data_IF_179711061299
#
_entry.id   IF_179711061299
#
_cell.length_a   1.000
_cell.length_b   1.000
_cell.length_c   1.000
_cell.angle_alpha   90.00
_cell.angle_beta   90.00
_cell.angle_gamma   90.00
#
_symmetry.space_group_name_H-M   'P 1'
#
loop_
_entity.id
_entity.type
_entity.pdbx_description
1 polymer ?
#
# COMPACT_ATOMS: atom_id res chain seq x y z
N UNK A 1 13.04 35.37 35.79
CA UNK A 1 14.07 34.11 35.31
C UNK A 1 15.02 34.74 35.57
N UNK A 2 15.95 34.51 36.25
CA UNK A 2 17.32 34.62 36.08
C UNK A 2 18.50 34.09 35.14
N UNK A 3 18.91 34.94 34.14
CA UNK A 3 19.72 33.89 33.09
C UNK A 3 20.45 33.12 33.28
N UNK A 4 21.04 32.93 34.67
CA UNK A 4 22.31 32.41 34.99
C UNK A 4 21.68 31.36 35.51
N UNK A 5 20.80 31.04 35.62
CA UNK A 5 19.98 29.38 35.82
C UNK A 5 19.73 28.69 34.85
N UNK A 6 19.46 29.54 33.95
CA UNK A 6 19.27 28.78 32.14
C UNK A 6 20.41 28.16 32.11
N UNK A 7 21.45 29.08 32.21
CA UNK A 7 23.57 28.85 31.56
C UNK A 7 23.77 27.54 32.16
N UNK A 8 23.22 27.52 33.70
CA UNK A 8 23.52 26.71 34.57
C UNK A 8 22.81 25.11 34.35
N UNK A 9 21.19 25.21 33.91
CA UNK A 9 20.40 24.18 33.72
C UNK A 9 21.30 23.43 32.37
N UNK A 10 21.80 24.60 31.79
CA UNK A 10 22.12 23.64 29.77
C UNK A 10 23.05 22.61 30.73
N UNK A 11 24.46 23.56 31.18
CA UNK A 11 25.81 22.70 31.55
C UNK A 11 25.26 21.40 32.45
N UNK A 12 24.36 21.45 32.89
CA UNK A 12 23.96 19.87 33.65
C UNK A 12 23.62 19.12 32.73
N UNK A 13 22.64 19.96 31.73
CA UNK A 13 22.10 18.50 31.04
C UNK A 13 23.28 18.05 29.50
N UNK A 14 24.12 19.29 29.43
CA UNK A 14 25.01 18.71 28.80
C UNK A 14 26.22 17.55 29.22
N UNK A 15 26.48 17.54 30.21
CA UNK A 15 27.50 16.81 31.14
C UNK A 15 26.77 15.38 31.43
N UNK A 16 25.42 15.07 31.01
CA UNK A 16 24.88 14.18 31.13
C UNK A 16 24.59 13.60 32.26
N UNK A 17 24.47 14.99 33.40
CA UNK A 17 24.11 14.74 35.28
C UNK A 17 22.79 14.07 35.55
N UNK A 18 22.00 13.86 34.18
CA UNK A 18 20.43 13.65 34.27
C UNK A 18 19.99 12.47 33.82
N UNK A 19 19.76 11.76 34.70
CA UNK A 19 19.32 10.15 34.17
C UNK A 19 18.12 10.32 34.42
N UNK A 20 16.86 9.41 33.79
CA UNK A 20 15.84 9.45 33.69
C UNK A 20 15.83 7.40 34.15
N UNK A 21 14.78 7.68 35.46
CA UNK A 21 14.43 6.37 36.06
C UNK A 21 13.33 5.71 35.58
N UNK A 22 12.10 6.49 35.63
CA UNK A 22 10.67 6.20 34.91
C UNK A 22 10.21 7.69 34.17
N UNK A 23 8.82 7.31 33.70
CA UNK A 23 8.45 8.45 32.83
C UNK A 23 8.15 10.01 33.21
N UNK A 24 8.17 9.91 34.64
CA UNK A 24 8.23 11.03 35.50
C UNK A 24 8.97 11.69 36.35
N UNK A 25 9.93 10.21 36.87
CA UNK A 25 10.84 10.56 37.49
C UNK A 25 12.36 10.32 37.09
N UNK A 26 13.11 11.54 38.06
CA UNK A 26 14.62 12.01 37.20
C UNK A 26 15.69 11.61 38.10
N UNK A 27 16.86 11.57 38.15
CA UNK A 27 18.04 11.93 39.05
C UNK A 27 18.55 12.73 38.26
N UNK A 28 18.82 13.85 39.30
CA UNK A 28 20.47 14.51 38.58
C UNK A 28 21.59 14.80 39.70
N UNK A 29 22.46 14.93 39.16
CA UNK A 29 23.67 14.92 39.85
C UNK A 29 23.79 16.76 40.30
N UNK A 30 24.32 16.74 41.74
CA UNK A 30 24.79 18.16 42.38
C UNK A 30 26.11 18.20 41.05
N UNK A 31 26.06 19.72 41.37
CA UNK A 31 27.62 20.65 40.77
C UNK A 31 28.44 20.98 41.30
N UNK A 32 27.88 20.93 42.86
CA UNK A 32 28.94 21.40 43.76
C UNK A 32 28.85 20.54 44.77
N UNK A 33 28.32 19.63 44.96
CA UNK A 33 28.88 17.93 45.52
C UNK A 33 28.26 16.97 45.05
N UNK A 34 28.78 15.42 45.39
CA UNK A 34 28.42 14.14 45.18
C UNK A 34 27.11 13.96 45.70
N UNK A 35 26.03 14.44 45.30
CA UNK A 35 24.85 14.23 46.12
C UNK A 35 23.88 14.09 44.84
N UNK A 36 23.20 13.37 44.56
CA UNK A 36 22.21 13.51 43.67
C UNK A 36 20.57 13.86 44.51
N UNK A 37 20.01 14.43 43.25
CA UNK A 37 18.24 15.04 43.67
C UNK A 37 17.79 14.55 42.72
N UNK A 38 16.60 13.99 43.47
CA UNK A 38 15.28 13.33 42.71
C UNK A 38 14.21 14.41 42.17
N UNK A 39 13.91 14.50 40.56
CA UNK A 39 13.45 15.30 40.13
C UNK A 39 12.17 14.52 39.83
N UNK A 40 10.90 15.03 40.20
CA UNK A 40 9.26 14.19 39.60
C UNK A 40 8.61 15.28 39.16
N UNK A 41 7.93 15.10 37.90
CA UNK A 41 6.71 15.69 37.69
C UNK A 41 5.33 15.50 37.89
N UNK A 42 4.68 15.83 38.16
CA UNK A 42 3.12 14.95 38.61
C UNK A 42 2.60 14.66 37.40
N UNK A 43 1.89 13.62 37.30
CA UNK A 43 1.66 12.59 36.29
C UNK A 43 0.43 13.58 35.05
N UNK A 44 -0.44 14.23 35.46
CA UNK A 44 -1.55 15.49 35.13
C UNK A 44 -1.18 16.40 35.25
N UNK A 45 -0.35 17.18 35.33
CA UNK A 45 0.40 18.53 35.47
C UNK A 45 1.26 18.82 34.92
N UNK A 46 1.69 20.29 34.73
CA UNK A 46 3.29 20.72 34.27
C UNK A 46 3.34 21.22 35.78
N UNK A 47 3.69 20.39 37.01
CA UNK A 47 3.58 20.44 38.50
C UNK A 47 5.09 19.96 38.40
N UNK A 48 6.01 20.39 38.82
CA UNK A 48 7.64 20.20 39.30
C UNK A 48 8.15 19.89 40.47
N UNK A 49 8.62 18.83 41.04
CA UNK A 49 9.33 19.04 42.10
C UNK A 49 10.49 18.40 42.45
N UNK A 50 11.91 19.03 43.07
CA UNK A 50 13.27 18.65 43.45
C UNK A 50 13.44 18.58 44.45
N UNK A 51 14.16 17.80 45.04
CA UNK A 51 14.70 17.76 46.52
C UNK A 51 16.19 18.66 46.81
N UNK A 52 16.37 19.76 46.02
CA UNK A 52 17.50 19.94 45.91
C UNK A 52 17.29 21.72 47.13
N UNK A 53 17.82 21.86 47.86
CA UNK A 53 18.18 23.16 48.18
C UNK A 53 17.35 24.58 47.55
N UNK A 54 17.82 24.52 46.35
CA UNK A 54 17.79 26.02 45.60
C UNK A 54 15.83 25.87 45.76
N UNK A 55 15.52 24.72 45.29
CA UNK A 55 13.87 24.00 45.09
C UNK A 55 13.15 24.79 46.50
N UNK A 56 13.65 24.21 47.20
CA UNK A 56 13.00 24.26 48.95
C UNK A 56 12.98 25.93 49.17
N UNK A 57 14.25 26.43 48.90
CA UNK A 57 14.38 28.09 48.90
C UNK A 57 13.54 28.75 48.09
N UNK A 58 12.89 28.46 46.42
CA UNK A 58 11.93 29.01 46.18
C UNK A 58 10.71 28.86 46.60
N UNK A 59 10.11 27.64 46.78
CA UNK A 59 8.77 27.47 47.34
C UNK A 59 8.61 28.41 48.84
N UNK A 60 9.60 28.78 49.48
CA UNK A 60 9.24 29.79 50.43
C UNK A 60 8.78 31.54 50.00
N UNK A 61 9.54 31.86 48.63
CA UNK A 61 9.22 33.12 48.33
C UNK A 61 8.92 33.19 47.35
N UNK A 62 7.46 32.38 46.99
CA UNK A 62 6.56 32.59 45.87
C UNK A 62 6.70 33.16 44.56
N UNK A 63 8.00 32.75 44.02
CA UNK A 63 8.18 33.02 42.94
C UNK A 63 8.49 31.90 41.95
N UNK A 64 9.32 31.78 40.72
CA UNK A 64 9.37 30.77 40.29
C UNK A 64 9.91 29.74 40.50
N UNK A 65 9.28 28.53 40.78
CA UNK A 65 9.14 27.11 41.59
C UNK A 65 10.59 26.33 40.25
N UNK A 66 11.09 26.75 39.23
CA UNK A 66 11.52 26.12 38.56
C UNK A 66 13.05 25.95 39.35
N UNK A 67 13.81 25.16 39.63
CA UNK A 67 15.49 25.18 40.11
C UNK A 67 16.17 24.61 39.05
N UNK A 68 17.32 24.84 38.75
CA UNK A 68 17.81 24.66 37.64
C UNK A 68 17.78 23.01 37.22
N UNK A 69 17.61 22.07 38.10
CA UNK A 69 18.23 20.58 38.09
C UNK A 69 16.52 20.57 37.33
N UNK A 70 15.40 21.13 37.65
CA UNK A 70 14.17 20.95 37.31
C UNK A 70 14.31 21.60 35.51
N UNK A 71 15.25 22.60 35.71
CA UNK A 71 15.05 23.13 33.68
C UNK A 71 15.70 22.44 32.84
N UNK A 72 16.88 21.86 33.64
CA UNK A 72 18.16 20.51 32.75
C UNK A 72 16.64 19.14 32.56
N UNK A 73 15.87 18.84 33.59
CA UNK A 73 15.42 17.94 33.11
C UNK A 73 13.98 18.03 31.86
N UNK A 74 13.54 19.20 32.02
CA UNK A 74 12.89 19.78 30.59
C UNK A 74 13.19 19.44 29.65
N UNK A 75 14.56 20.41 29.40
CA UNK A 75 15.63 20.39 28.34
C UNK A 75 15.44 18.70 28.10
N UNK A 76 15.98 17.56 28.74
CA UNK A 76 16.06 16.67 28.56
C UNK A 76 14.84 15.84 27.79
N UNK A 77 13.73 16.01 28.23
CA UNK A 77 12.33 15.77 28.06
C UNK A 77 11.81 16.68 26.66
N UNK A 78 12.69 17.75 26.33
CA UNK A 78 12.14 18.34 24.47
C UNK A 78 13.39 17.60 24.13
N UNK A 79 14.52 17.69 24.35
CA UNK A 79 15.61 16.88 23.34
C UNK A 79 15.00 15.04 23.13
N UNK A 80 14.56 14.40 23.69
CA UNK A 80 13.95 13.35 23.44
C UNK A 80 13.04 13.26 22.89
N UNK A 81 11.70 14.12 22.81
CA UNK A 81 10.84 14.14 22.58
C UNK A 81 11.18 14.86 20.55
N UNK A 82 12.06 15.45 20.61
CA UNK A 82 12.64 16.08 19.42
C UNK A 82 13.04 14.73 18.67
N UNK A 83 14.26 13.74 19.53
CA UNK A 83 15.02 12.89 18.53
C UNK A 83 13.35 11.96 17.90
N UNK A 84 12.58 11.32 18.91
CA UNK A 84 11.51 10.90 18.47
C UNK A 84 10.83 11.17 17.41
N UNK A 85 10.76 12.56 16.81
CA UNK A 85 10.27 13.52 15.71
C UNK A 85 11.19 12.98 14.32
N UNK A 86 12.22 11.93 14.61
CA UNK A 86 12.85 11.46 13.50
C UNK A 86 12.66 10.16 13.20
N UNK A 87 12.15 9.98 11.89
CA UNK A 87 11.26 8.98 11.72
C UNK A 87 12.58 8.14 10.97
N UNK A 88 13.14 6.86 11.82
CA UNK A 88 14.19 5.82 11.61
C UNK A 88 13.66 4.84 10.82
N UNK A 89 14.15 5.33 9.04
CA UNK A 89 14.04 4.73 8.19
C UNK A 89 15.52 3.48 7.85
N UNK A 90 15.54 2.20 7.69
CA UNK A 90 17.15 1.57 7.28
C UNK A 90 17.75 2.65 6.08
N UNK A 91 19.28 2.28 6.32
CA UNK A 91 19.66 3.59 5.61
C UNK A 91 19.77 2.60 3.92
N UNK A 92 19.61 3.16 2.57
CA UNK A 92 19.70 2.56 1.75
C UNK A 92 20.45 2.38 1.11
N UNK A 93 21.08 1.13 0.76
CA UNK A 93 22.11 1.21 -0.06
C UNK A 93 22.18 0.81 -1.01
N UNK A 94 21.76 1.51 -2.13
CA UNK A 94 21.58 1.79 -3.19
C UNK A 94 20.82 3.27 -3.60
N UNK A 95 21.89 3.84 -4.96
CA UNK A 95 20.57 5.43 -5.69
C UNK A 95 19.19 4.31 -6.29
N UNK A 96 18.10 5.45 -6.26
CA UNK A 96 17.35 4.99 -6.90
C UNK A 96 17.25 5.46 -8.12
N UNK A 97 18.25 6.36 -8.68
CA UNK A 97 17.83 6.82 -10.33
C UNK A 97 19.50 6.35 -11.11
N UNK A 98 20.30 6.23 -10.64
CA UNK A 98 21.58 5.48 -11.00
C UNK A 98 22.40 3.99 -10.55
N UNK A 99 21.46 3.81 -9.27
CA UNK A 99 21.96 2.38 -8.46
C UNK A 99 23.58 2.56 -8.51
N UNK A 100 24.08 3.32 -7.92
CA UNK A 100 25.71 3.13 -7.59
C UNK A 100 25.13 3.18 -5.91
N UNK A 101 26.17 2.34 -5.34
CA UNK A 101 25.90 2.05 -3.75
C UNK A 101 26.82 3.32 -3.22
N UNK A 102 27.42 4.18 -3.77
CA UNK A 102 27.98 5.40 -3.02
C UNK A 102 27.02 6.58 -2.80
N UNK A 103 26.24 6.46 -1.63
CA UNK A 103 25.39 7.16 -1.25
C UNK A 103 25.81 7.82 0.20
N UNK A 104 25.65 9.00 0.56
CA UNK A 104 25.63 9.89 1.79
C UNK A 104 24.50 10.61 2.29
N UNK A 105 24.55 10.63 3.66
CA UNK A 105 23.38 11.19 4.14
C UNK A 105 23.26 12.61 3.97
N UNK A 106 22.43 13.78 3.03
CA UNK A 106 22.85 15.04 2.58
C UNK A 106 21.43 15.67 3.67
N UNK A 107 21.76 16.11 5.31
CA UNK A 107 20.42 16.88 5.56
C UNK A 107 19.54 16.00 5.72
N UNK A 108 18.23 16.67 6.87
CA UNK A 108 17.49 16.44 6.67
C UNK A 108 16.39 16.96 6.27
N UNK A 109 15.19 16.76 5.44
CA UNK A 109 13.65 17.15 5.24
C UNK A 109 12.82 17.46 6.18
N UNK A 110 12.40 18.42 6.69
CA UNK A 110 11.49 18.60 7.64
C UNK A 110 9.85 18.28 6.63
N UNK A 111 9.35 17.06 6.96
CA UNK A 111 8.30 16.78 6.59
C UNK A 111 6.72 17.29 7.22
N UNK A 112 5.38 17.20 7.19
CA UNK A 112 4.57 17.88 7.75
C UNK A 112 4.75 16.99 9.40
N UNK A 113 3.86 18.12 10.42
CA UNK A 113 3.81 18.14 11.55
C UNK A 113 5.16 17.70 12.58
N UNK A 114 6.46 18.35 11.41
CA UNK A 114 7.59 18.81 12.23
C UNK A 114 8.71 17.70 11.87
N UNK A 115 8.19 16.46 11.77
CA UNK A 115 8.86 14.84 11.54
C UNK A 115 9.77 15.58 10.33
N UNK A 116 11.18 15.23 10.86
CA UNK A 116 12.12 15.11 10.17
C UNK A 116 13.13 14.23 9.52
N UNK A 117 12.84 13.51 7.79
CA UNK A 117 13.15 12.48 7.63
C UNK A 117 14.54 12.69 7.06
N UNK A 118 15.77 11.71 7.08
CA UNK A 118 16.64 11.67 6.46
C UNK A 118 16.85 11.74 4.67
N UNK A 119 17.52 12.77 4.39
CA UNK A 119 18.18 13.03 2.90
C UNK A 119 19.16 11.97 2.65
N UNK A 120 18.85 11.83 1.30
CA UNK A 120 20.44 11.16 1.12
C UNK A 120 20.90 11.63 -0.33
N UNK A 121 21.68 11.72 -0.81
CA UNK A 121 22.27 11.85 -2.35
C UNK A 121 23.44 10.68 -2.88
N UNK A 122 23.11 10.68 -3.93
CA UNK A 122 24.03 10.12 -4.56
C UNK A 122 25.36 10.71 -5.08
N UNK A 123 26.70 10.25 -4.58
CA UNK A 123 28.22 11.02 -5.25
C UNK A 123 28.07 10.62 -6.72
N UNK A 124 27.49 9.90 -7.47
CA UNK A 124 27.91 9.34 -8.77
C UNK A 124 26.87 9.77 -9.58
N UNK A 125 25.69 10.10 -9.78
CA UNK A 125 24.89 11.03 -10.38
C UNK A 125 24.22 12.13 -10.13
N UNK A 126 24.72 12.87 -8.22
CA UNK A 126 24.30 13.87 -7.77
C UNK A 126 22.38 13.73 -7.35
N UNK A 127 21.75 12.66 -7.73
CA UNK A 127 20.36 12.35 -7.15
C UNK A 127 20.24 12.41 -5.92
N UNK A 128 19.18 13.57 -5.53
CA UNK A 128 18.72 13.29 -4.38
C UNK A 128 17.58 13.23 -3.51
N UNK A 129 17.29 12.36 -2.84
CA UNK A 129 16.13 11.65 -2.46
C UNK A 129 16.19 11.78 -0.59
N UNK A 130 14.53 11.10 -0.71
CA UNK A 130 14.04 10.84 1.27
C UNK A 130 13.65 9.55 0.98
N UNK A 131 14.36 8.21 1.79
CA UNK A 131 13.55 7.28 1.93
C UNK A 131 12.12 7.75 2.74
N UNK A 132 11.10 6.91 1.63
CA UNK A 132 9.38 6.74 2.24
C UNK A 132 9.14 5.46 2.52
N UNK A 133 8.92 4.82 3.36
CA UNK A 133 8.38 3.52 3.54
C UNK A 133 8.13 2.56 2.36
N UNK A 134 8.68 1.90 1.96
CA UNK A 134 8.35 0.97 0.84
C UNK A 134 7.30 1.15 -0.11
N UNK A 135 7.75 2.03 -1.35
CA UNK A 135 6.33 2.13 -2.20
C UNK A 135 5.59 3.89 -2.31
N UNK A 136 6.22 4.56 -0.75
CA UNK A 136 5.37 5.69 -0.62
C UNK A 136 6.51 6.98 -0.44
N UNK A 137 7.67 6.18 -1.75
CA UNK A 137 8.25 7.88 -2.17
C UNK A 137 7.75 8.93 -2.50
N UNK A 138 8.36 9.99 -2.07
CA UNK A 138 8.20 11.05 -2.53
C UNK A 138 6.82 11.84 -2.27
N UNK A 139 6.18 11.44 -1.49
CA UNK A 139 4.83 11.83 -0.97
C UNK A 139 4.83 11.90 1.01
N UNK A 140 4.49 12.76 1.07
CA UNK A 140 5.05 13.88 2.25
C UNK A 140 3.59 13.91 3.70
N UNK A 141 3.03 12.57 3.38
CA UNK A 141 1.85 12.46 4.36
C UNK A 141 1.97 11.40 4.58
N UNK A 142 1.66 10.70 5.82
CA UNK A 142 2.06 9.33 6.32
C UNK A 142 1.32 8.23 5.87
N UNK A 143 1.99 7.47 5.02
CA UNK A 143 1.63 5.83 4.69
C UNK A 143 0.03 5.61 5.29
N UNK A 144 0.37 5.52 6.71
CA UNK A 144 -0.82 4.94 7.00
C UNK A 144 -2.33 6.07 6.69
N UNK A 145 -2.40 7.42 6.90
CA UNK A 145 -3.15 7.96 6.47
C UNK A 145 -3.59 7.77 4.97
N UNK A 146 -2.77 7.61 4.01
CA UNK A 146 -2.95 7.09 2.62
C UNK A 146 -3.57 5.79 2.76
N UNK A 147 -3.23 4.71 3.12
CA UNK A 147 -3.74 3.70 2.91
C UNK A 147 -5.27 3.47 3.61
N UNK A 148 -5.73 4.16 4.72
CA UNK A 148 -6.02 4.44 5.85
C UNK A 148 -7.70 5.07 4.18
N UNK A 149 -6.86 6.34 4.14
CA UNK A 149 -7.64 6.80 2.70
C UNK A 149 -8.33 6.19 1.60
N UNK A 150 -7.91 5.17 1.06
CA UNK A 150 -8.36 4.21 0.19
C UNK A 150 -9.07 3.28 1.06
N UNK A 151 -9.11 2.79 1.73
CA UNK A 151 -9.83 1.75 2.17
C UNK A 151 -10.90 2.51 2.83
N UNK A 152 -11.02 3.80 3.21
CA UNK A 152 -12.52 4.46 3.54
C UNK A 152 -13.15 4.89 2.21
N UNK A 153 -12.68 5.29 0.92
CA UNK A 153 -12.83 5.08 -0.29
C UNK A 153 -13.53 3.25 -0.93
N UNK A 154 -12.40 2.62 -0.70
CA UNK A 154 -13.29 1.80 -1.07
C UNK A 154 -14.54 1.02 -0.09
N UNK A 155 -14.18 1.55 0.76
CA UNK A 155 -15.91 1.42 2.01
C UNK A 155 -16.78 2.23 1.58
N UNK A 156 -16.96 2.99 0.35
CA UNK A 156 -17.94 3.87 0.17
C UNK A 156 -17.89 5.61 0.24
N UNK A 157 -16.90 5.66 1.56
CA UNK A 157 -16.78 7.14 1.44
C UNK A 157 -16.62 7.97 0.14
N UNK A 158 -17.13 9.78 -0.13
CA UNK A 158 -16.40 10.58 -1.17
C UNK A 158 -15.01 10.77 -0.75
N UNK A 159 -14.49 11.05 -2.14
CA UNK A 159 -13.19 11.75 -1.53
C UNK A 159 -13.17 13.53 -0.54
N UNK A 160 -14.14 14.02 -0.48
CA UNK A 160 -14.41 15.12 0.11
C UNK A 160 -15.00 14.92 1.60
N UNK A 161 -15.77 13.69 1.82
CA UNK A 161 -16.02 12.84 2.83
C UNK A 161 -14.50 12.56 3.94
N UNK A 162 -13.84 11.96 3.21
CA UNK A 162 -12.72 11.44 3.41
C UNK A 162 -11.80 12.48 3.52
N UNK A 163 -11.47 13.73 3.04
CA UNK A 163 -10.73 14.77 3.45
C UNK A 163 -11.54 15.53 4.88
N UNK A 164 -12.22 15.46 5.00
CA UNK A 164 -13.10 15.67 6.75
C UNK A 164 -12.53 15.21 7.19
N UNK A 165 -12.72 13.40 7.17
CA UNK A 165 -12.45 12.51 8.24
C UNK A 165 -11.20 12.97 8.54
N UNK A 166 -10.12 12.52 7.92
CA UNK A 166 -8.60 13.16 7.81
C UNK A 166 -8.25 14.45 8.74
N UNK A 167 -9.15 15.38 8.46
CA UNK A 167 -9.16 16.55 9.10
C UNK A 167 -9.90 16.60 10.76
N UNK A 168 -10.93 15.89 11.12
CA UNK A 168 -10.97 15.24 12.27
C UNK A 168 -10.30 14.65 13.33
N UNK A 169 -10.01 12.97 12.41
CA UNK A 169 -9.00 12.51 13.58
C UNK A 169 -7.58 12.66 13.07
N UNK A 170 -6.87 13.35 12.40
CA UNK A 170 -5.61 13.34 12.56
C UNK A 170 -5.01 15.07 12.25
N UNK A 171 -6.05 15.32 12.60
CA UNK A 171 -5.45 17.24 12.71
C UNK A 171 -4.78 17.69 11.24
N UNK A 172 -5.24 16.93 9.71
CA UNK A 172 -4.33 16.91 8.91
C UNK A 172 -5.55 17.73 7.82
N UNK A 173 -4.92 18.97 7.20
CA UNK A 173 -6.10 19.26 6.25
C UNK A 173 -5.00 18.52 4.56
N UNK A 174 -5.87 17.70 4.25
CA UNK A 174 -5.88 17.45 2.97
C UNK A 174 -6.88 17.78 2.00
N UNK A 175 -6.22 18.07 0.50
CA UNK A 175 -7.63 18.28 0.04
C UNK A 175 -8.32 16.83 -0.62
N UNK A 176 -9.44 16.52 -1.12
CA UNK A 176 -10.19 15.66 -1.66
C UNK A 176 -9.73 15.32 -3.09
N UNK A 177 -8.67 16.14 -3.68
CA UNK A 177 -8.40 16.11 -5.23
C UNK A 177 -6.64 15.44 -5.26
N UNK A 178 -5.79 15.48 -3.59
CA UNK A 178 -4.66 14.95 -3.06
C UNK A 178 -5.15 13.18 -2.81
N UNK A 179 -6.44 13.19 -2.12
CA UNK A 179 -6.71 11.59 -2.32
C UNK A 179 -7.12 10.88 -3.39
N UNK A 180 -7.56 11.74 -4.18
CA UNK A 180 -8.01 11.19 -5.49
C UNK A 180 -6.58 10.96 -6.20
N UNK A 181 -6.04 11.33 -6.33
CA UNK A 181 -4.24 11.22 -7.03
C UNK A 181 -3.58 10.17 -5.95
N UNK A 182 -3.80 9.94 -5.19
CA UNK A 182 -3.55 8.79 -4.25
C UNK A 182 -4.25 7.28 -4.56
N UNK A 183 -5.04 7.27 -4.38
CA UNK A 183 -6.13 6.45 -4.82
C UNK A 183 -5.49 5.83 -6.36
N UNK A 184 -5.76 6.91 -7.18
CA UNK A 184 -5.54 6.80 -8.80
C UNK A 184 -3.69 5.67 -8.80
N UNK A 185 -2.60 6.88 -8.37
CA UNK A 185 -1.35 5.93 -8.10
C UNK A 185 -1.13 4.86 -7.57
N UNK A 186 -1.82 4.70 -6.30
CA UNK A 186 -1.80 3.45 -5.69
C UNK A 186 -2.39 1.88 -6.30
N UNK A 187 -3.43 2.28 -6.43
CA UNK A 187 -4.36 0.97 -6.64
C UNK A 187 -3.66 0.94 -8.52
N UNK A 188 -3.16 1.67 -8.77
CA UNK A 188 -2.41 1.78 -10.25
C UNK A 188 -1.19 0.70 -10.31
N UNK A 189 -0.52 1.72 -9.50
CA UNK A 189 0.71 0.20 -8.74
C UNK A 189 0.25 -1.43 -8.09
N UNK A 190 -0.50 -1.76 -6.90
CA UNK A 190 -1.28 -2.50 -7.25
C UNK A 190 -1.74 -3.59 -8.08
N UNK A 191 -2.46 -2.75 -8.92
CA UNK A 191 -3.33 -3.77 -10.16
C UNK A 191 -2.31 -4.05 -10.99
N UNK A 192 -0.85 -3.82 -11.59
CA UNK A 192 -0.11 -4.04 -12.51
C UNK A 192 0.94 -5.15 -12.10
N UNK A 193 0.74 -5.43 -10.40
CA UNK A 193 1.34 -6.19 -9.75
C UNK A 193 0.53 -7.93 -9.63
N UNK A 194 -0.54 -7.39 -9.04
CA UNK A 194 -1.32 -8.70 -8.76
C UNK A 194 -2.57 -9.07 -10.20
N UNK A 195 -2.20 -8.72 -10.95
CA UNK A 195 -2.50 -8.85 -12.27
C UNK A 195 -1.27 -9.74 -13.12
N UNK A 196 0.12 -9.57 -12.41
CA UNK A 196 0.74 -10.79 -12.77
C UNK A 196 0.90 -12.09 -12.49
N UNK A 197 -0.17 -12.05 -11.53
CA UNK A 197 -0.54 -13.48 -10.48
C UNK A 197 -1.35 -14.07 -11.10
N UNK A 198 -1.36 -15.39 -11.69
CA UNK A 198 -2.35 -16.05 -12.36
C UNK A 198 -3.14 -17.23 -10.33
N UNK A 199 -4.25 -16.72 -10.74
CA UNK A 199 -5.21 -17.23 -9.73
C UNK A 199 -5.58 -19.23 -10.33
N UNK A 200 -5.61 -19.81 -9.25
CA UNK A 200 -6.09 -21.41 -9.38
C UNK A 200 -7.62 -21.16 -9.39
N UNK A 201 -8.26 -21.37 -10.41
CA UNK A 201 -9.67 -21.19 -10.39
C UNK A 201 -10.24 -22.12 -10.98
N UNK A 202 -11.84 -22.68 -10.44
CA UNK A 202 -12.55 -23.38 -10.72
C UNK A 202 -12.82 -23.59 -12.37
N UNK A 203 -13.40 -24.79 -12.78
CA UNK A 203 -13.96 -25.25 -14.30
C UNK A 203 -15.02 -24.09 -14.46
N UNK A 204 -15.61 -23.40 -13.87
CA UNK A 204 -16.94 -22.59 -13.83
C UNK A 204 -16.74 -21.19 -14.01
N UNK A 205 -17.04 -20.52 -14.80
CA UNK A 205 -17.00 -18.71 -14.88
C UNK A 205 -18.68 -18.43 -14.87
N UNK A 206 -19.11 -17.45 -13.86
CA UNK A 206 -20.02 -16.87 -14.12
C UNK A 206 -20.01 -15.29 -14.85
N UNK A 207 -20.55 -15.21 -15.84
CA UNK A 207 -20.83 -13.66 -16.35
C UNK A 207 -22.17 -13.07 -16.10
N UNK A 208 -21.80 -11.85 -15.78
CA UNK A 208 -22.93 -10.90 -16.36
C UNK A 208 -22.62 -9.60 -16.18
N UNK A 209 -23.94 -8.67 -16.66
CA UNK A 209 -23.35 -7.18 -16.26
C UNK A 209 -24.50 -6.29 -15.50
N UNK A 210 -23.74 -4.89 -15.23
CA UNK A 210 -24.94 -4.10 -14.78
C UNK A 210 -24.67 -2.90 -15.21
N UNK A 211 -25.69 -2.27 -14.81
CA UNK A 211 -25.72 -0.60 -15.57
C UNK A 211 -24.72 0.20 -14.09
N UNK A 212 -23.95 0.97 -14.69
CA UNK A 212 -23.38 2.12 -13.71
C UNK A 212 -23.77 3.38 -14.54
N UNK A 213 -24.01 3.97 -13.61
CA UNK A 213 -24.94 5.69 -13.84
C UNK A 213 -23.21 6.37 -13.59
N UNK A 214 -23.20 7.01 -14.96
CA UNK A 214 -22.01 7.68 -15.38
C UNK A 214 -22.20 8.99 -16.15
N UNK A 215 -21.84 10.36 -15.31
CA UNK A 215 -22.71 11.32 -15.37
C UNK A 215 -22.43 12.02 -17.08
N UNK A 216 -20.95 11.47 -17.04
CA UNK A 216 -20.53 13.04 -18.07
C UNK A 216 -19.77 11.71 -19.82
N UNK A 217 -20.70 10.82 -19.28
CA UNK A 217 -20.79 10.09 -20.98
C UNK A 217 -21.61 10.04 -22.01
N UNK A 218 -21.49 9.43 -22.88
CA UNK A 218 -21.99 9.66 -24.21
C UNK A 218 -23.64 8.66 -24.13
N UNK A 219 -24.47 9.74 -23.93
CA UNK A 219 -25.91 9.01 -23.99
C UNK A 219 -26.28 7.54 -25.06
N UNK A 220 -26.39 6.95 -24.54
CA UNK A 220 -27.19 5.67 -24.78
C UNK A 220 -28.38 5.10 -24.51
N UNK A 221 -29.27 5.45 -25.61
CA UNK A 221 -30.99 5.14 -24.67
C UNK A 221 -31.37 6.03 -23.76
N UNK A 222 -32.01 5.72 -22.47
CA UNK A 222 -32.62 6.02 -21.71
C UNK A 222 -31.59 6.71 -20.52
N UNK A 223 -30.52 6.85 -20.66
CA UNK A 223 -30.00 8.33 -19.28
C UNK A 223 -28.35 8.24 -20.21
N UNK A 224 -27.67 8.50 -18.53
CA UNK A 224 -26.31 8.71 -18.84
C UNK A 224 -25.67 7.33 -18.39
N UNK A 225 -25.48 6.29 -18.72
CA UNK A 225 -25.15 4.70 -18.33
C UNK A 225 -23.73 4.28 -19.13
N UNK A 226 -23.20 3.45 -18.32
CA UNK A 226 -22.25 2.56 -19.39
C UNK A 226 -22.48 0.95 -18.89
N UNK A 227 -21.80 0.05 -19.20
CA UNK A 227 -22.58 -1.33 -18.64
C UNK A 227 -21.13 -1.65 -18.11
N UNK A 228 -21.05 -2.29 -16.76
CA UNK A 228 -19.91 -3.12 -16.75
C UNK A 228 -20.22 -4.77 -16.27
N UNK A 229 -19.37 -5.13 -17.58
CA UNK A 229 -19.27 -6.77 -17.33
C UNK A 229 -18.25 -7.18 -16.11
N UNK A 230 -18.98 -8.29 -16.04
CA UNK A 230 -17.64 -9.11 -14.47
C UNK A 230 -17.66 -10.86 -15.26
N UNK A 231 -16.88 -11.30 -14.99
CA UNK A 231 -16.03 -12.72 -15.02
C UNK A 231 -15.59 -12.65 -13.62
N UNK A 232 -16.28 -13.94 -13.18
CA UNK A 232 -16.26 -14.42 -11.68
C UNK A 232 -16.26 -15.69 -11.04
N UNK A 233 -15.36 -16.17 -10.84
CA UNK A 233 -15.10 -18.17 -10.60
C UNK A 233 -15.94 -18.11 -9.68
N UNK A 234 -17.23 -18.47 -9.54
CA UNK A 234 -18.87 -18.85 -8.43
C UNK A 234 -17.64 -19.47 -7.32
N UNK A 235 -16.86 -20.84 -7.34
CA UNK A 235 -16.37 -21.29 -6.11
C UNK A 235 -15.34 -20.49 -4.98
N UNK A 236 -14.17 -19.84 -5.62
CA UNK A 236 -13.43 -18.87 -4.89
C UNK A 236 -13.60 -17.81 -5.01
N UNK A 237 -14.69 -17.10 -5.22
CA UNK A 237 -15.29 -15.65 -5.79
C UNK A 237 -14.49 -14.63 -6.19
N UNK A 238 -13.38 -15.16 -7.01
CA UNK A 238 -12.28 -14.57 -7.43
C UNK A 238 -12.96 -13.71 -8.92
N UNK A 239 -12.78 -12.86 -9.25
CA UNK A 239 -13.06 -11.69 -10.14
C UNK A 239 -12.23 -11.59 -10.79
N UNK A 240 -12.22 -12.62 -12.18
CA UNK A 240 -10.96 -12.86 -13.02
C UNK A 240 -10.98 -11.31 -14.17
N UNK A 241 -11.98 -10.75 -14.62
CA UNK A 241 -11.68 -10.06 -15.45
C UNK A 241 -12.93 -8.89 -15.01
N UNK A 242 -12.80 -7.43 -15.37
CA UNK A 242 -14.30 -6.21 -15.45
C UNK A 242 -13.95 -5.27 -16.89
N UNK A 243 -15.00 -5.15 -16.92
CA UNK A 243 -14.92 -4.29 -18.53
C UNK A 243 -16.25 -3.25 -18.29
N UNK A 244 -15.70 -1.95 -18.33
CA UNK A 244 -16.82 -1.20 -18.68
C UNK A 244 -16.92 -0.96 -20.13
N UNK A 245 -18.08 -0.47 -21.10
CA UNK A 245 -18.71 -0.25 -22.05
C UNK A 245 -19.40 0.21 -22.40
N UNK A 246 -19.93 1.35 -23.52
CA UNK A 246 -20.63 1.77 -23.91
C UNK A 246 -22.11 1.52 -24.02
N UNK A 247 -22.51 0.24 -24.63
CA UNK A 247 -23.05 -0.22 -25.31
C UNK A 247 -23.29 -2.51 -24.51
N UNK A 248 -24.49 -2.93 -24.69
CA UNK A 248 -24.42 -4.21 -24.33
C UNK A 248 -24.77 -5.21 -25.47
N UNK A 249 -23.41 -4.76 -26.46
CA UNK A 249 -23.65 -6.10 -27.67
C UNK A 249 -22.00 -7.11 -27.59
N UNK A 250 -22.12 -8.15 -28.62
CA UNK A 250 -21.55 -8.88 -28.66
C UNK A 250 -19.90 -8.96 -28.42
N UNK A 251 -19.71 -7.73 -29.07
CA UNK A 251 -18.21 -7.04 -29.17
C UNK A 251 -17.61 -7.47 -27.73
N UNK A 252 -18.76 -6.71 -26.86
CA UNK A 252 -17.94 -6.21 -25.26
C UNK A 252 -18.16 -7.54 -24.50
N UNK A 253 -19.09 -8.20 -25.00
CA UNK A 253 -19.01 -9.79 -24.59
C UNK A 253 -17.74 -10.68 -24.60
N UNK A 254 -17.42 -10.54 -26.52
CA UNK A 254 -16.11 -11.19 -26.78
C UNK A 254 -15.16 -10.57 -25.68
N UNK A 255 -14.66 -8.98 -25.38
CA UNK A 255 -13.69 -8.90 -24.73
C UNK A 255 -13.58 -9.06 -23.73
N UNK A 256 -14.56 -8.90 -22.93
CA UNK A 256 -13.83 -9.11 -21.21
C UNK A 256 -14.12 -10.77 -20.88
N UNK A 257 -14.50 -12.10 -22.28
CA UNK A 257 -13.91 -13.44 -22.25
C UNK A 257 -12.71 -13.56 -22.98
N UNK A 258 -11.93 -12.71 -23.44
CA UNK A 258 -10.66 -12.48 -24.01
C UNK A 258 -9.60 -12.13 -22.49
N UNK A 259 -10.48 -11.15 -22.26
CA UNK A 259 -9.46 -10.69 -20.62
C UNK A 259 -9.71 -11.92 -19.31
N UNK A 260 -10.54 -12.50 -19.12
CA UNK A 260 -10.33 -13.54 -18.65
C UNK A 260 -10.01 -14.70 -18.83
N UNK A 261 -9.65 -14.97 -20.44
CA UNK A 261 -8.57 -15.80 -20.68
C UNK A 261 -7.13 -15.78 -20.51
N UNK A 262 -7.06 -14.04 -20.40
CA UNK A 262 -5.35 -13.87 -19.96
C UNK A 262 -5.21 -14.10 -18.56
N UNK A 263 -5.88 -13.84 -17.71
CA UNK A 263 -6.20 -13.72 -16.74
C UNK A 263 -5.88 -15.55 -15.32
N UNK A 264 -6.18 -16.30 -16.32
CA UNK A 264 -5.97 -18.02 -16.00
C UNK A 264 -5.50 -18.96 -17.11
N UNK A 265 -5.24 -19.69 -16.67
CA UNK A 265 -4.45 -20.74 -17.55
C UNK A 265 -5.22 -21.91 -18.07
N UNK A 266 -6.41 -21.41 -17.27
CA UNK A 266 -7.64 -22.91 -17.35
C UNK A 266 -8.72 -22.53 -18.66
N UNK A 267 -9.25 -22.99 -19.46
CA UNK A 267 -10.25 -22.60 -19.77
C UNK A 267 -11.24 -23.13 -19.11
N UNK A 268 -12.42 -22.45 -18.98
CA UNK A 268 -14.03 -23.02 -17.78
C UNK A 268 -14.64 -24.22 -18.93
N UNK A 269 -14.90 -25.03 -18.10
CA UNK A 269 -16.02 -25.82 -18.74
C UNK A 269 -17.03 -25.71 -18.90
N UNK A 270 -17.28 -25.18 -17.95
CA UNK A 270 -18.66 -24.92 -17.91
C UNK A 270 -18.77 -23.09 -17.10
N UNK A 271 -19.85 -22.06 -18.49
CA UNK A 271 -20.18 -20.84 -18.70
C UNK A 271 -21.64 -20.76 -18.03
N UNK A 272 -21.77 -19.79 -17.00
CA UNK A 272 -23.00 -19.80 -16.44
C UNK A 272 -23.72 -18.22 -16.51
N UNK A 273 -24.39 -17.93 -17.62
CA UNK A 273 -24.87 -16.56 -17.88
C UNK A 273 -26.07 -16.29 -17.79
N UNK A 274 -27.15 -15.45 -17.61
CA UNK A 274 -28.36 -14.36 -18.02
C UNK A 274 -28.66 -15.23 -19.33
N UNK A 275 -29.87 -15.58 -19.75
CA UNK A 275 -30.68 -15.33 -21.08
C UNK A 275 -29.94 -14.56 -22.17
N UNK A 276 -28.69 -13.42 -22.01
CA UNK A 276 -28.75 -12.24 -22.99
C UNK A 276 -28.36 -13.26 -24.64
N UNK A 277 -28.72 -12.50 -25.37
CA UNK A 277 -27.93 -13.18 -26.75
C UNK A 277 -27.02 -12.73 -26.82
N UNK A 278 -26.55 -11.71 -26.70
CA UNK A 278 -24.78 -11.60 -26.80
C UNK A 278 -24.30 -12.43 -26.28
N UNK A 279 -24.28 -13.04 -25.30
CA UNK A 279 -23.30 -14.11 -24.88
C UNK A 279 -23.11 -15.99 -25.24
N UNK A 280 -24.59 -16.06 -26.06
CA UNK A 280 -24.08 -17.10 -26.71
C UNK A 280 -23.27 -17.79 -27.69
N UNK A 281 -22.83 -15.95 -28.84
CA UNK A 281 -22.30 -15.51 -29.84
C UNK A 281 -21.09 -15.38 -29.56
N UNK A 282 -20.71 -15.20 -28.33
CA UNK A 282 -19.81 -14.34 -27.62
C UNK A 282 -18.78 -16.36 -27.14
N UNK A 283 -19.31 -16.63 -26.60
CA UNK A 283 -18.85 -17.82 -25.46
C UNK A 283 -17.85 -18.94 -26.86
N UNK A 284 -19.08 -18.90 -27.97
CA UNK A 284 -19.15 -19.80 -29.25
C UNK A 284 -17.69 -19.29 -30.01
N UNK A 285 -17.96 -18.17 -30.14
CA UNK A 285 -16.38 -17.79 -30.46
C UNK A 285 -15.39 -17.49 -30.28
N UNK A 286 -15.27 -17.36 -28.40
CA UNK A 286 -13.97 -17.58 -27.62
C UNK A 286 -14.09 -18.36 -27.47
N UNK A 287 -14.77 -19.46 -26.71
CA UNK A 287 -14.74 -20.40 -26.35
C UNK A 287 -14.99 -21.55 -27.15
N UNK A 288 -14.39 -23.38 -26.88
CA UNK A 288 -14.47 -24.33 -27.76
C UNK A 288 -15.58 -24.75 -27.08
N UNK A 289 -16.65 -24.93 -28.41
CA UNK A 289 -17.81 -25.47 -27.56
C UNK A 289 -17.80 -26.79 -27.41
N UNK A 290 -16.94 -27.67 -28.07
CA UNK A 290 -16.82 -28.52 -27.68
C UNK A 290 -16.31 -29.47 -26.06
N UNK A 291 -15.49 -28.56 -25.53
CA UNK A 291 -14.90 -28.41 -24.25
C UNK A 291 -15.87 -27.38 -23.27
N UNK A 292 -16.75 -26.16 -23.59
CA UNK A 292 -17.03 -25.25 -22.92
C UNK A 292 -18.36 -25.39 -22.84
N UNK A 293 -19.78 -25.84 -21.70
CA UNK A 293 -20.68 -25.84 -22.04
C UNK A 293 -21.51 -24.36 -21.38
N UNK A 294 -21.86 -23.93 -22.33
CA UNK A 294 -23.23 -22.82 -22.16
C UNK A 294 -24.09 -23.21 -21.26
N UNK A 295 -24.52 -22.64 -19.98
CA UNK A 295 -25.54 -22.78 -19.32
C UNK A 295 -26.27 -21.33 -18.91
N UNK A 296 -27.23 -21.44 -19.59
CA UNK A 296 -28.54 -20.35 -19.02
C UNK A 296 -29.07 -20.21 -17.87
N UNK A 297 -28.95 -19.56 -16.92
CA UNK A 297 -29.99 -19.51 -16.24
C UNK A 297 -31.39 -18.79 -16.02
N UNK A 298 -32.51 -19.65 -16.43
CA UNK A 298 -33.66 -18.99 -16.85
C UNK A 298 -35.03 -18.87 -15.64
N UNK A 299 -34.41 -19.50 -14.64
CA UNK A 299 -35.33 -19.38 -13.40
C UNK A 299 -34.19 -19.39 -11.86
N UNK A 300 -34.81 -19.03 -10.78
CA UNK A 300 -34.46 -19.66 -9.44
C UNK A 300 -34.50 -21.16 -9.39
N UNK A 301 -34.72 -21.40 -10.08
CA UNK A 301 -35.53 -23.11 -9.80
C UNK A 301 -34.61 -24.04 -10.28
N UNK A 302 -33.24 -23.70 -10.94
CA UNK A 302 -32.71 -24.85 -11.76
C UNK A 302 -31.19 -25.17 -11.41
N UNK A 303 -30.83 -24.91 -9.71
CA UNK A 303 -29.77 -24.90 -9.05
C UNK A 303 -28.46 -24.57 -8.98
N UNK A 304 -28.53 -23.86 -9.99
CA UNK A 304 -27.42 -23.16 -11.05
C UNK A 304 -27.62 -21.97 -10.64
N UNK A 305 -27.47 -21.16 -9.56
CA UNK A 305 -28.26 -19.92 -9.06
C UNK A 305 -26.47 -18.71 -9.39
N UNK A 306 -26.53 -17.47 -9.97
CA UNK A 306 -25.85 -17.00 -10.22
C UNK A 306 -25.74 -15.69 -8.64
N UNK A 307 -25.43 -16.44 -7.90
CA UNK A 307 -25.68 -15.44 -6.43
C UNK A 307 -23.88 -15.04 -6.08
N UNK A 308 -22.94 -15.85 -6.33
CA UNK A 308 -21.70 -15.07 -6.29
C UNK A 308 -21.33 -13.47 -7.26
N UNK A 309 -21.64 -13.35 -8.06
CA UNK A 309 -22.05 -12.16 -9.13
C UNK A 309 -22.22 -11.13 -8.78
N UNK A 310 -24.19 -11.46 -8.45
CA UNK A 310 -25.02 -10.97 -8.42
C UNK A 310 -24.70 -10.16 -6.82
N UNK A 311 -23.86 -10.88 -6.18
CA UNK A 311 -23.33 -10.64 -4.67
C UNK A 311 -21.99 -9.37 -5.22
N UNK A 312 -21.30 -9.67 -6.29
CA UNK A 312 -20.47 -8.64 -6.30
C UNK A 312 -20.79 -7.47 -6.93
N UNK A 313 -21.59 -7.16 -7.50
CA UNK A 313 -22.45 -6.34 -8.24
C UNK A 313 -23.24 -5.82 -7.47
N UNK A 314 -23.86 -6.37 -6.50
CA UNK A 314 -24.93 -5.52 -5.15
C UNK A 314 -23.36 -4.54 -4.36
N UNK A 315 -22.39 -5.55 -3.90
CA UNK A 315 -21.42 -4.56 -3.67
C UNK A 315 -21.12 -3.56 -3.98
N UNK A 316 -20.79 -3.14 -5.39
CA UNK A 316 -20.74 -2.21 -6.45
C UNK A 316 -21.83 -1.28 -6.46
N UNK A 317 -23.20 -1.89 -6.45
CA UNK A 317 -24.09 -0.89 -6.43
C UNK A 317 -24.12 -0.46 -5.05
N UNK A 318 -24.09 -0.60 -3.94
CA UNK A 318 -23.94 0.23 -2.44
C UNK A 318 -22.73 0.68 -2.33
N UNK A 319 -21.99 0.92 -2.69
CA UNK A 319 -20.44 1.85 -2.65
C UNK A 319 -21.27 2.93 -3.37
N UNK A 320 -21.76 3.01 -4.91
CA UNK A 320 -22.11 4.01 -5.61
C UNK A 320 -23.57 4.91 -5.07
N UNK A 321 -24.67 3.97 -4.75
CA UNK A 321 -25.21 4.56 -4.16
C UNK A 321 -25.07 6.04 -3.13
N UNK A 322 -24.58 6.56 -2.39
CA UNK A 322 -24.03 7.72 -2.14
C UNK A 322 -23.25 8.30 -3.05
N UNK A 323 -22.83 8.21 -4.00
CA UNK A 323 -21.75 8.95 -4.70
C UNK A 323 -22.69 9.65 -5.98
N UNK A 324 -23.54 9.54 -6.24
CA UNK A 324 -24.74 10.42 -7.18
C UNK A 324 -24.06 10.18 -8.73
N UNK A 325 -23.41 8.32 -8.89
CA UNK A 325 -22.71 8.52 -9.98
C UNK A 325 -21.82 8.80 -10.44
N UNK A 326 -20.85 7.92 -11.09
CA UNK A 326 -19.39 8.20 -11.58
C UNK A 326 -19.28 9.16 -12.21
N UNK A 327 -17.52 10.09 -12.55
CA UNK A 327 -17.67 11.31 -12.89
C UNK A 327 -17.43 11.46 -14.20
N UNK A 328 -16.27 10.35 -15.47
CA UNK A 328 -16.71 10.14 -16.13
C UNK A 328 -15.68 8.51 -16.20
N UNK A 329 -16.32 8.28 -18.11
CA UNK A 329 -15.85 6.93 -18.40
C UNK A 329 -14.50 6.65 -17.65
N UNK A 330 -13.60 7.11 -17.45
CA UNK A 330 -12.11 6.98 -17.08
C UNK A 330 -12.33 6.68 -15.36
N UNK A 331 -13.12 7.30 -15.13
CA UNK A 331 -13.18 6.95 -13.63
C UNK A 331 -14.13 6.14 -13.26
N UNK A 332 -14.95 5.65 -14.20
CA UNK A 332 -15.75 4.44 -14.08
C UNK A 332 -14.96 2.98 -13.93
N UNK A 333 -14.03 3.44 -15.46
CA UNK A 333 -12.75 2.35 -15.86
C UNK A 333 -12.18 1.84 -14.18
N UNK A 334 -11.25 3.35 -13.73
CA UNK A 334 -10.35 3.45 -12.79
C UNK A 334 -11.58 2.97 -11.05
N UNK A 335 -12.50 3.25 -11.54
CA UNK A 335 -13.24 2.54 -10.04
C UNK A 335 -13.40 0.81 -10.09
N UNK A 336 -14.24 0.54 -11.23
CA UNK A 336 -13.81 -1.08 -11.02
C UNK A 336 -12.73 -2.07 -11.38
N UNK A 337 -12.62 -1.49 -12.10
CA UNK A 337 -10.68 -1.65 -12.11
C UNK A 337 -9.99 -2.15 -10.20
N UNK A 338 -10.28 -1.42 -9.65
CA UNK A 338 -9.63 -0.89 -8.34
C UNK A 338 -10.28 -1.57 -7.65
N UNK A 339 -11.75 -2.02 -7.73
CA UNK A 339 -12.79 -2.28 -6.95
C UNK A 339 -12.38 -3.84 -7.07
N UNK A 340 -12.06 -4.33 -8.34
CA UNK A 340 -11.65 -5.95 -8.66
C UNK A 340 -10.93 -6.18 -7.72
N UNK A 341 -9.72 -5.26 -7.47
CA UNK A 341 -8.07 -5.71 -7.00
C UNK A 341 -8.72 -5.98 -5.24
N UNK A 342 -9.57 -4.62 -4.96
CA UNK A 342 -9.95 -4.71 -3.38
C UNK A 342 -10.78 -5.67 -3.01
N UNK A 343 -11.69 -6.20 -4.03
CA UNK A 343 -12.49 -6.99 -3.47
C UNK A 343 -11.57 -8.87 -3.37
N UNK A 344 -10.61 -8.79 -4.52
CA UNK A 344 -10.03 -10.13 -4.32
C UNK A 344 -8.68 -9.72 -3.45
N UNK A 345 -8.20 -8.75 -2.97
CA UNK A 345 -6.93 -9.31 -2.65
C UNK A 345 -6.89 -8.45 -0.96
N UNK A 346 -7.76 -7.51 -0.70
CA UNK A 346 -7.91 -6.70 0.36
C UNK A 346 -8.75 -7.55 1.23
N UNK A 347 -10.63 -7.14 0.95
CA UNK A 347 -11.86 -7.50 1.36
C UNK A 347 -11.89 -9.21 1.83
N UNK A 348 -11.85 -9.37 3.08
CA UNK A 348 -12.56 -11.10 3.02
C UNK A 348 -14.01 -10.86 3.08
N UNK A 349 -14.02 -12.08 2.45
CA UNK A 349 -15.31 -12.68 1.82
C UNK A 349 -16.03 -13.48 2.47
N UNK A 350 -16.98 -13.08 3.00
CA UNK A 350 -18.53 -13.97 4.20
C UNK A 350 -18.63 -14.99 4.06
N UNK A 351 -18.89 -15.19 2.22
CA UNK A 351 -19.22 -16.62 1.59
C UNK A 351 -17.95 -17.72 1.52
N UNK A 352 -16.71 -17.15 1.67
CA UNK A 352 -15.90 -18.07 2.08
C UNK A 352 -15.58 -18.57 3.15
N UNK A 353 -14.72 -20.14 3.64
CA UNK A 353 -14.43 -20.36 4.63
C UNK A 353 -13.03 -19.44 5.75
N UNK A 354 -13.59 -19.23 7.09
CA UNK A 354 -12.47 -19.06 7.48
C UNK A 354 -12.00 -18.00 7.44
N UNK A 355 -13.16 -16.60 6.51
CA UNK A 355 -12.84 -14.99 6.51
C UNK A 355 -11.96 -14.52 5.46
N UNK A 356 -11.88 -15.64 4.24
CA UNK A 356 -10.27 -15.29 3.90
C UNK A 356 -10.97 -14.43 2.55
N UNK A 357 -9.57 -14.08 1.88
CA UNK A 357 -10.15 -13.33 0.75
C UNK A 357 -10.05 -13.97 -0.79
N UNK A 358 -11.14 -13.62 -1.34
CA UNK A 358 -10.75 -14.62 -3.22
C UNK A 358 -9.78 -14.71 -3.57
N UNK A 359 -8.49 -14.31 -3.17
CA UNK A 359 -7.49 -14.82 -3.78
C UNK A 359 -6.55 -15.57 -3.02
N UNK A 360 -6.65 -15.93 -1.77
CA UNK A 360 -6.43 -16.73 -0.49
C UNK A 360 -7.34 -17.90 -1.16
N UNK A 361 -8.57 -17.71 -1.33
CA UNK A 361 -9.26 -19.16 -2.19
C UNK A 361 -8.94 -19.81 -3.22
N UNK A 362 -7.95 -18.47 -3.97
CA UNK A 362 -7.78 -19.48 -5.43
C UNK A 362 -6.25 -19.62 -5.58
N UNK A 363 -5.91 -19.92 -4.12
CA UNK A 363 -4.67 -20.49 -4.32
C UNK A 363 -3.20 -19.17 -4.31
N UNK A 364 -3.73 -17.76 -4.11
CA UNK A 364 -2.48 -16.82 -3.82
C UNK A 364 -2.79 -16.84 -2.38
N UNK A 365 -1.42 -16.62 -2.04
CA UNK A 365 -1.52 -16.46 -0.25
C UNK A 365 0.12 -15.98 -0.58
N UNK A 366 -0.03 -13.98 -0.52
CA UNK A 366 1.27 -13.09 -0.79
C UNK A 366 1.48 -12.76 1.27
N UNK A 367 0.97 -13.53 2.17
CA UNK A 367 1.35 -13.16 3.68
C UNK A 367 1.10 -11.56 4.34
N UNK A 368 -0.11 -11.19 3.95
CA UNK A 368 -0.27 -10.10 3.94
C UNK A 368 -1.19 -9.62 5.49
N UNK A 369 -0.75 -8.91 6.17
CA UNK A 369 -1.15 -8.50 7.43
C UNK A 369 -2.18 -7.88 7.59
N UNK A 370 -2.49 -7.09 8.66
CA UNK A 370 -3.92 -6.26 8.84
C UNK A 370 -3.86 -5.17 7.46
N UNK A 371 -2.95 -4.15 7.60
CA UNK A 371 -2.63 -3.40 6.67
C UNK A 371 -2.49 -3.98 5.21
N UNK A 372 -3.33 -4.70 4.58
CA UNK A 372 -3.07 -5.25 3.43
C UNK A 372 -2.82 -4.69 1.73
N UNK A 373 -3.37 -2.98 1.45
CA UNK A 373 -3.39 -2.38 1.17
C UNK A 373 -1.39 -1.70 1.48
N UNK A 374 -1.30 -1.34 2.27
CA UNK A 374 0.51 -1.13 2.56
C UNK A 374 1.13 -2.05 2.29
N UNK A 375 0.78 -3.02 2.49
CA UNK A 375 1.98 -3.95 2.11
C UNK A 375 1.80 -4.60 1.02
N UNK A 376 0.49 -4.80 0.09
CA UNK A 376 0.67 -5.06 -1.48
C UNK A 376 1.16 -3.55 -2.05
N UNK A 377 1.18 -2.65 -1.71
CA UNK A 377 2.22 -1.12 -1.69
C UNK A 377 3.51 -1.77 -1.84
N UNK A 378 3.90 -2.13 -1.02
CA UNK A 378 5.44 -2.67 -0.65
C UNK A 378 5.53 -3.61 -1.53
N UNK A 379 5.06 -4.71 -1.11
CA UNK A 379 5.75 -5.89 -2.18
C UNK A 379 5.53 -5.20 -3.72
N UNK A 380 4.17 -4.93 -4.09
CA UNK A 380 4.53 -4.19 -5.98
C UNK A 380 5.43 -2.95 -6.10
N UNK A 381 6.22 -2.60 -5.32
CA UNK A 381 6.98 -1.74 -5.63
C UNK A 381 8.59 -1.99 -5.16
N UNK A 382 8.75 -3.80 -4.16
CA UNK A 382 9.86 -4.36 -4.54
C UNK A 382 10.44 -5.29 -5.29
N UNK A 383 9.28 -5.44 -6.12
CA UNK A 383 9.04 -6.06 -7.46
C UNK A 383 9.10 -5.39 -8.54
N UNK A 384 8.88 -4.35 -8.67
CA UNK A 384 9.28 -3.13 -9.39
C UNK A 384 10.56 -2.96 -8.98
N UNK A 385 11.33 -2.61 -7.83
CA UNK A 385 12.44 -2.43 -7.90
C UNK A 385 13.84 -3.54 -8.48
N UNK A 386 13.33 -4.94 -8.48
CA UNK A 386 14.54 -5.91 -9.24
C UNK A 386 14.77 -5.55 -10.25
N UNK A 387 13.60 -5.58 -11.08
CA UNK A 387 13.16 -5.55 -12.63
C UNK A 387 13.48 -4.28 -13.03
N UNK A 388 13.33 -2.66 -12.53
CA UNK A 388 13.83 -1.60 -12.88
C UNK A 388 14.93 -1.49 -12.36
N UNK A 389 16.20 -2.13 -11.63
CA UNK A 389 17.36 -2.48 -11.42
C UNK A 389 18.50 -3.17 -12.63
N UNK A 390 17.51 -4.30 -13.31
CA UNK A 390 18.29 -4.40 -14.16
C UNK A 390 18.29 -3.50 -15.45
N UNK A 391 17.07 -2.54 -15.58
CA UNK A 391 17.57 -1.18 -16.71
C UNK A 391 16.86 -1.90 -18.20
N UNK A 392 18.05 -1.42 -19.33
CA UNK A 392 17.62 -1.89 -20.40
C UNK A 392 18.14 -3.39 -20.46
N UNK A 393 18.66 -3.94 -19.77
CA UNK A 393 19.22 -5.21 -19.52
C UNK A 393 17.44 -5.87 -19.80
N UNK A 394 16.68 -5.46 -19.24
CA UNK A 394 15.10 -6.47 -18.91
C UNK A 394 15.02 -6.69 -20.42
N UNK A 395 15.21 -6.39 -20.75
CA UNK A 395 14.67 -6.61 -22.83
C UNK A 395 15.14 -7.63 -23.58
N UNK A 396 16.60 -8.14 -22.58
CA UNK A 396 17.18 -9.88 -23.13
C UNK A 396 17.04 -10.62 -22.16
N UNK A 397 16.19 -10.52 -21.53
CA UNK A 397 15.80 -11.50 -20.29
C UNK A 397 14.26 -12.06 -20.12
N UNK A 398 13.76 -12.44 -20.28
CA UNK A 398 12.42 -12.84 -19.72
C UNK A 398 12.50 -13.74 -18.03
N UNK A 399 11.63 -12.78 -17.34
CA UNK A 399 11.25 -13.56 -15.94
C UNK A 399 9.85 -13.86 -15.32
N UNK A 400 10.02 -14.69 -15.31
CA UNK A 400 8.53 -15.38 -14.60
C UNK A 400 8.65 -15.39 -13.12
N UNK A 401 7.26 -15.25 -12.42
CA UNK A 401 7.72 -15.10 -10.91
C UNK A 401 6.93 -17.17 -10.83
N UNK A 402 7.69 -18.22 -10.15
CA UNK A 402 6.90 -19.38 -9.61
C UNK A 402 6.61 -19.03 -8.23
N UNK A 403 6.08 -19.18 -6.87
CA UNK A 403 5.75 -18.85 -5.82
C UNK A 403 7.27 -17.91 -5.61
N UNK A 404 8.15 -19.41 -4.60
CA UNK A 404 9.06 -18.14 -3.82
C UNK A 404 10.44 -17.70 -4.54
N UNK A 405 10.56 -18.79 -5.95
CA UNK A 405 11.28 -18.53 -6.78
C UNK A 405 11.23 -17.84 -7.70
N UNK A 406 12.20 -16.73 -8.82
CA UNK A 406 12.28 -16.03 -9.98
C UNK A 406 12.56 -17.29 -11.29
N UNK A 407 12.07 -17.11 -12.39
CA UNK A 407 12.76 -17.81 -13.18
C UNK A 407 13.44 -16.89 -13.82
N UNK A 408 14.73 -17.01 -15.07
CA UNK A 408 15.84 -15.66 -15.16
C UNK A 408 16.09 -16.41 -16.66
N UNK A 409 15.33 -16.23 -17.91
CA UNK A 409 15.46 -17.11 -19.28
C UNK A 409 16.26 -16.01 -20.12
N UNK A 410 17.86 -16.19 -20.81
CA UNK A 410 17.71 -15.09 -22.10
C UNK A 410 16.34 -15.51 -23.09
N UNK A 411 16.34 -14.26 -24.00
CA UNK A 411 15.80 -14.43 -24.66
C UNK A 411 16.30 -14.34 -26.03
N UNK A 412 17.77 -14.67 -25.65
CA UNK A 412 18.60 -15.33 -27.64
C UNK A 412 19.98 -14.82 -26.94
N UNK A 413 20.99 -15.18 -27.58
CA UNK A 413 22.09 -14.59 -27.41
C UNK A 413 22.72 -12.92 -26.57
N UNK A 414 23.16 -13.54 -25.56
CA UNK A 414 23.51 -12.81 -24.71
C UNK A 414 25.04 -12.78 -24.43
N UNK A 415 25.26 -11.42 -24.61
CA UNK A 415 27.24 -11.44 -24.33
C UNK A 415 27.36 -11.73 -23.00
N UNK A 416 28.18 -12.12 -22.50
CA UNK A 416 29.06 -12.63 -21.28
C UNK A 416 29.13 -11.76 -19.97
N UNK A 417 29.61 -10.55 -20.49
CA UNK A 417 29.93 -9.28 -19.60
C UNK A 417 28.12 -8.62 -18.82
N UNK A 418 27.31 -8.68 -20.05
CA UNK A 418 26.01 -8.32 -20.13
C UNK A 418 25.04 -9.51 -18.82
N UNK A 419 25.26 -10.35 -18.90
CA UNK A 419 25.10 -12.03 -18.59
C UNK A 419 25.35 -11.61 -16.89
N UNK A 420 26.97 -11.46 -16.50
CA UNK A 420 27.44 -10.69 -15.15
C UNK A 420 26.64 -10.03 -14.91
N UNK A 421 26.74 -8.99 -15.50
CA UNK A 421 25.66 -7.60 -14.84
C UNK A 421 24.30 -8.09 -14.39
N UNK A 422 23.78 -9.22 -14.94
CA UNK A 422 22.17 -9.20 -14.62
C UNK A 422 22.82 -10.42 -13.57
N UNK A 423 23.38 -11.00 -13.69
CA UNK A 423 23.52 -11.92 -12.10
C UNK A 423 24.25 -11.29 -10.94
N UNK A 424 24.75 -9.83 -10.88
CA UNK A 424 24.92 -9.10 -9.89
C UNK A 424 23.71 -8.67 -9.68
N UNK A 425 23.15 -7.75 -10.35
CA UNK A 425 21.85 -7.18 -9.55
C UNK A 425 21.29 -8.13 -9.46
N UNK A 426 20.78 -9.32 -9.56
CA UNK A 426 19.86 -10.48 -8.95
C UNK A 426 20.66 -10.54 -7.93
N UNK A 427 21.87 -11.08 -7.67
CA UNK A 427 22.46 -11.48 -6.04
C UNK A 427 22.07 -10.38 -5.45
N UNK A 428 22.49 -9.13 -5.33
CA UNK A 428 22.16 -7.92 -5.20
C UNK A 428 20.75 -7.39 -4.65
N UNK A 429 19.81 -8.01 -5.07
CA UNK A 429 18.55 -7.95 -5.03
C UNK A 429 18.16 -9.47 -4.33
N UNK A 430 19.39 -9.80 -3.81
CA UNK A 430 19.15 -11.15 -2.82
C UNK A 430 18.47 -12.15 -2.98
N UNK A 431 18.50 -12.33 -4.59
CA UNK A 431 18.37 -13.74 -5.31
C UNK A 431 19.71 -14.42 -5.51
N UNK A 432 19.43 -15.62 -4.99
CA UNK A 432 20.33 -17.01 -4.88
C UNK A 432 20.11 -18.22 -6.31
N UNK A 433 21.18 -18.14 -7.05
CA UNK A 433 20.87 -19.06 -7.96
C UNK A 433 20.44 -20.76 -7.32
N UNK A 434 19.41 -21.34 -7.41
CA UNK A 434 19.18 -22.70 -6.84
C UNK A 434 19.88 -24.15 -7.28
N UNK A 435 21.15 -23.78 -8.45
CA UNK A 435 21.98 -24.34 -9.18
C UNK A 435 22.88 -23.70 -9.56
N UNK A 436 24.32 -24.30 -9.72
CA UNK A 436 25.53 -23.69 -10.06
C UNK A 436 25.75 -24.34 -12.08
N UNK A 437 25.31 -24.69 -12.18
CA UNK A 437 24.96 -25.33 -14.00
C UNK A 437 25.08 -23.81 -15.08
N UNK A 438 25.17 -24.44 -16.24
CA UNK A 438 24.92 -23.48 -16.56
C UNK A 438 23.39 -23.54 -17.43
N UNK A 439 22.65 -24.15 -17.24
CA UNK A 439 21.02 -24.55 -17.55
C UNK A 439 20.34 -23.48 -16.46
N UNK A 440 20.78 -23.61 -15.19
CA UNK A 440 20.43 -22.93 -14.11
C UNK A 440 19.36 -21.47 -14.27
N UNK A 441 18.19 -22.06 -14.65
CA UNK A 441 17.49 -20.87 -14.92
C UNK A 441 16.57 -20.37 -14.01
N UNK A 442 16.49 -20.86 -12.20
CA UNK A 442 15.71 -20.56 -11.03
C UNK A 442 16.32 -19.98 -10.29
N UNK A 443 15.80 -19.26 -9.22
CA UNK A 443 16.79 -18.37 -8.62
C UNK A 443 15.31 -18.31 -7.11
N UNK A 444 16.07 -18.07 -5.78
CA UNK A 444 14.85 -17.89 -4.78
C UNK A 444 15.82 -17.00 -3.97
N UNK A 445 15.11 -16.00 -3.51
CA UNK A 445 15.21 -14.56 -2.41
C UNK A 445 15.79 -15.31 -1.18
N UNK A 446 17.01 -14.84 -0.92
CA UNK A 446 17.31 -15.71 0.26
C UNK A 446 16.45 -14.78 1.39
N UNK A 447 16.46 -15.36 2.58
CA UNK A 447 15.67 -15.45 3.59
C UNK A 447 16.66 -14.25 4.28
#
# INVERSE_FOLDING_TARGET
MTELRKEKAIQIFSTQSVRKITKNNYVVMSQSSNREYIVRKLSNADIWTCECPDFTYRLTRKDDKHCKHIISVQILQNSINDENKIERIERPKICPKCYSTSIVKNGLRKVNNGIKRQRYACKQCSYKFVLGENGFSKVSSDPKIITESINLYMSGMSFRNISRHIQMTHDQVISHTAIYNWFKKYMGIIREHVDSIMPQTSDVWSLDEMMLNVKNTEKHGKGFYDWLWTIIDPHTRFVLATEVSKKREIIDAKNIIRKGKKTTSVKPNYVITDSLHSYEKAIRHELDARVTAHIKTKSLSDGFQNRPIERYHNEIREKLKARRGLGNDKSAEEFCEAYRVYHNFVRPHTGLPDNITPAQASGIDLDLGEDKIRELISQSTEQKNFATQLGKRIKKVSISNEGDCIKVIPNGWIDKSVWREINDILKLSEFSWLSNGKDSCWMKLLE
#
